data_IF_605989597577
#
_entry.id   IF_605989597577
#
_cell.length_a   1.000
_cell.length_b   1.000
_cell.length_c   1.000
_cell.angle_alpha   90.00
_cell.angle_beta   90.00
_cell.angle_gamma   90.00
#
_symmetry.space_group_name_H-M   'P 1'
#
loop_
_entity.id
_entity.type
_entity.pdbx_description
1 polymer ?
#
# COMPACT_ATOMS: atom_id res chain seq x y z
N UNK A 1 -18.35 -26.70 -44.45
CA UNK A 1 -17.05 -25.25 -44.56
C UNK A 1 -17.51 -24.88 -43.26
N UNK A 2 -16.71 -24.64 -42.32
CA UNK A 2 -16.86 -23.91 -41.12
C UNK A 2 -16.07 -23.01 -41.35
N UNK A 3 -16.30 -21.04 -41.93
CA UNK A 3 -15.05 -20.13 -41.27
C UNK A 3 -15.30 -19.87 -40.07
N UNK A 4 -13.85 -20.04 -39.22
CA UNK A 4 -14.05 -19.41 -37.97
C UNK A 4 -13.70 -17.57 -37.58
N UNK A 5 -14.76 -17.51 -37.31
CA UNK A 5 -14.12 -16.12 -36.87
C UNK A 5 -13.23 -16.09 -35.71
N UNK A 6 -12.18 -15.06 -36.24
CA UNK A 6 -11.24 -15.04 -35.39
C UNK A 6 -11.46 -14.01 -34.00
N UNK A 7 -11.99 -14.09 -33.09
CA UNK A 7 -12.06 -13.56 -31.38
C UNK A 7 -11.26 -12.60 -31.03
N UNK A 8 -10.82 -11.74 -31.30
CA UNK A 8 -9.56 -10.76 -30.76
C UNK A 8 -9.79 -10.64 -29.33
N UNK A 9 -9.09 -11.09 -27.80
CA UNK A 9 -9.17 -10.67 -27.01
C UNK A 9 -9.70 -9.15 -26.80
N UNK A 10 -10.17 -8.64 -25.51
CA UNK A 10 -10.56 -7.36 -25.95
C UNK A 10 -9.24 -6.47 -25.40
N UNK A 11 -10.05 -5.22 -26.57
CA UNK A 11 -8.69 -4.15 -26.66
C UNK A 11 -7.89 -3.48 -25.18
N UNK A 12 -6.98 -3.12 -25.60
CA UNK A 12 -5.81 -2.97 -24.75
C UNK A 12 -5.93 -1.77 -23.60
N UNK A 13 -7.26 -1.12 -23.99
CA UNK A 13 -8.05 -0.01 -22.92
C UNK A 13 -8.55 -0.48 -21.60
N UNK A 14 -9.02 -1.84 -21.73
CA UNK A 14 -9.41 -2.00 -20.12
C UNK A 14 -8.69 -2.60 -19.10
N UNK A 15 -7.09 -2.28 -19.59
CA UNK A 15 -6.19 -2.86 -18.75
C UNK A 15 -5.26 -1.65 -18.43
N UNK A 16 -5.61 -0.31 -18.86
CA UNK A 16 -5.08 0.83 -18.03
C UNK A 16 -5.32 0.83 -16.58
N UNK A 17 -3.97 0.40 -16.07
CA UNK A 17 -3.93 0.49 -15.03
C UNK A 17 -4.97 0.97 -13.77
N UNK A 18 -5.64 1.13 -13.06
CA UNK A 18 -6.65 1.72 -11.96
C UNK A 18 -5.26 2.77 -11.30
N UNK A 19 -5.33 3.71 -12.01
CA UNK A 19 -4.57 4.38 -11.40
C UNK A 19 -5.32 5.84 -10.85
N UNK A 20 -6.41 5.30 -9.79
CA UNK A 20 -6.74 6.38 -9.06
C UNK A 20 -5.73 7.51 -8.50
N UNK A 21 -5.74 8.71 -9.03
CA UNK A 21 -5.14 9.91 -8.53
C UNK A 21 -5.11 10.35 -7.29
N UNK A 22 -3.99 9.99 -6.59
CA UNK A 22 -4.19 10.41 -4.63
C UNK A 22 -4.93 11.63 -4.47
N UNK A 23 -6.03 10.85 -3.60
CA UNK A 23 -6.53 11.84 -3.11
C UNK A 23 -8.41 12.01 -3.82
N UNK A 24 -8.65 11.65 -4.16
CA UNK A 24 -9.71 11.41 -5.34
C UNK A 24 -11.11 10.90 -4.08
N UNK A 25 -10.92 9.75 -3.11
CA UNK A 25 -11.87 9.54 -2.71
C UNK A 25 -11.38 9.90 -1.09
N UNK A 26 -10.08 9.96 -0.77
CA UNK A 26 -9.74 10.15 0.60
C UNK A 26 -9.46 11.70 0.82
N UNK A 27 -9.77 12.58 1.73
CA UNK A 27 -8.98 13.39 2.17
C UNK A 27 -7.26 13.05 2.85
N UNK A 28 -6.28 13.45 1.88
CA UNK A 28 -5.12 12.96 2.15
C UNK A 28 -4.44 13.76 3.46
N UNK A 29 -4.57 14.91 3.72
CA UNK A 29 -4.01 15.73 4.73
C UNK A 29 -5.05 15.88 5.83
N UNK A 30 -5.76 14.80 6.03
CA UNK A 30 -7.03 14.71 6.93
C UNK A 30 -6.26 14.64 7.87
N UNK A 31 -5.21 13.78 8.46
CA UNK A 31 -4.18 13.42 9.67
C UNK A 31 -3.90 14.84 10.28
N UNK A 32 -3.59 15.61 9.68
CA UNK A 32 -2.94 16.92 10.50
C UNK A 32 -4.09 17.92 10.48
N UNK A 33 -5.36 17.96 10.56
CA UNK A 33 -6.40 18.62 10.88
C UNK A 33 -7.24 18.57 12.23
N UNK A 34 -7.53 19.21 12.51
CA UNK A 34 -8.24 19.34 14.29
C UNK A 34 -9.09 18.40 14.72
N UNK A 35 -9.97 18.00 13.89
CA UNK A 35 -10.87 16.98 13.89
C UNK A 35 -9.91 15.80 13.85
N UNK A 36 -9.10 15.56 12.88
CA UNK A 36 -8.27 13.95 13.22
C UNK A 36 -7.67 14.20 14.45
N UNK A 37 -7.65 14.58 15.12
CA UNK A 37 -6.74 14.75 16.19
C UNK A 37 -6.90 14.20 17.56
N UNK A 38 -8.69 14.31 17.67
CA UNK A 38 -9.47 13.13 18.30
C UNK A 38 -9.36 11.83 17.69
N UNK A 39 -9.76 11.64 16.80
CA UNK A 39 -9.20 10.02 16.19
C UNK A 39 -7.81 9.86 16.47
N UNK A 40 -6.78 10.53 16.10
CA UNK A 40 -5.85 9.55 15.93
C UNK A 40 -4.58 9.83 17.68
N UNK A 41 -5.46 10.87 18.28
CA UNK A 41 -4.91 10.30 20.00
C UNK A 41 -5.28 9.31 20.63
N UNK A 42 -6.37 8.39 20.15
CA UNK A 42 -7.01 7.02 20.76
C UNK A 42 -5.99 5.84 20.13
N UNK A 43 -5.29 6.08 18.89
CA UNK A 43 -4.13 5.35 18.48
C UNK A 43 -3.15 5.72 19.17
N UNK A 44 -2.81 6.75 20.21
CA UNK A 44 -1.59 6.90 20.80
C UNK A 44 -2.07 6.79 22.67
N UNK A 45 -0.93 6.64 23.30
CA UNK A 45 -0.66 6.21 24.62
C UNK A 45 0.77 6.67 25.04
N UNK A 46 1.21 7.66 25.64
CA UNK A 46 1.65 8.15 26.00
C UNK A 46 3.00 9.13 25.34
N UNK A 47 2.42 9.53 24.43
CA UNK A 47 2.66 10.14 23.22
C UNK A 47 3.59 9.19 21.94
N UNK A 48 3.62 7.65 22.11
CA UNK A 48 4.23 6.66 21.42
C UNK A 48 2.28 6.07 20.79
N UNK A 49 2.43 5.22 19.48
CA UNK A 49 1.69 4.47 18.47
C UNK A 49 1.47 3.42 19.96
N UNK A 50 0.26 3.01 19.99
CA UNK A 50 -0.37 1.91 21.38
C UNK A 50 -0.49 0.96 19.91
N UNK A 51 0.20 -0.30 20.37
CA UNK A 51 0.43 -1.36 19.42
C UNK A 51 -1.08 -1.98 20.00
N UNK A 52 -1.84 -2.32 18.79
CA UNK A 52 -3.33 -2.82 19.13
C UNK A 52 -2.48 -4.79 18.89
N UNK A 53 -3.49 -5.41 19.40
CA UNK A 53 -3.47 -7.25 19.29
C UNK A 53 -4.10 -7.07 18.43
N UNK A 54 -4.57 -8.95 18.21
CA UNK A 54 -5.49 -9.23 16.85
C UNK A 54 -7.37 -8.92 17.01
N UNK A 55 -7.23 -8.67 18.50
CA UNK A 55 -8.74 -8.53 18.78
C UNK A 55 -9.12 -7.32 19.45
N UNK A 56 -7.46 -6.22 19.55
CA UNK A 56 -7.80 -4.69 20.09
C UNK A 56 -8.54 -4.15 19.10
N UNK A 57 -9.63 -3.09 19.43
CA UNK A 57 -9.87 -2.14 18.24
C UNK A 57 -9.73 -0.49 18.98
N UNK A 58 -9.45 0.53 18.66
CA UNK A 58 -9.56 1.52 19.20
C UNK A 58 -11.12 1.94 19.80
N UNK A 59 -10.98 2.09 20.75
CA UNK A 59 -11.92 2.68 21.75
C UNK A 59 -12.80 4.18 21.20
N UNK A 60 -14.10 4.41 20.58
CA UNK A 60 -14.33 5.98 19.98
C UNK A 60 -15.54 6.05 21.51
N UNK A 61 -15.93 7.50 21.38
CA UNK A 61 -16.86 8.20 22.47
C UNK A 61 -18.28 7.16 21.56
N UNK A 62 -18.56 7.13 22.28
CA UNK A 62 -20.59 6.63 21.74
C UNK A 62 -21.06 7.91 21.41
N UNK A 63 -20.68 8.92 21.64
CA UNK A 63 -21.12 10.28 20.41
C UNK A 63 -20.76 10.05 19.24
N UNK A 64 -19.45 9.32 18.41
CA UNK A 64 -18.75 9.19 17.10
C UNK A 64 -18.97 7.48 17.02
N UNK A 65 -19.67 7.43 15.84
CA UNK A 65 -19.76 6.34 15.35
C UNK A 65 -18.84 6.37 14.27
N UNK A 66 -17.51 5.03 14.41
CA UNK A 66 -17.00 5.16 13.26
C UNK A 66 -16.92 3.59 12.57
N UNK A 67 -17.27 3.78 11.48
CA UNK A 67 -16.94 2.14 11.13
C UNK A 67 -15.87 1.35 10.89
N UNK A 68 -15.48 -0.15 11.15
CA UNK A 68 -14.44 -0.48 10.52
C UNK A 68 -13.92 -1.18 9.42
N UNK A 69 -12.92 -1.28 8.38
CA UNK A 69 -12.98 -1.86 7.60
C UNK A 69 -11.65 -2.31 7.73
N UNK A 70 -11.60 -4.05 7.37
CA UNK A 70 -9.98 -4.81 7.96
C UNK A 70 -9.40 -5.57 6.55
N UNK A 71 -8.59 -5.33 6.07
CA UNK A 71 -8.04 -5.57 5.53
C UNK A 71 -6.56 -6.46 5.66
N UNK A 72 -6.31 -7.69 4.65
CA UNK A 72 -5.49 -8.39 4.80
C UNK A 72 -4.24 -8.16 4.03
N UNK A 73 -3.21 -7.47 4.15
CA UNK A 73 -1.87 -7.22 3.47
C UNK A 73 -0.36 -7.78 3.61
N UNK A 74 -0.13 -8.25 2.46
CA UNK A 74 0.73 -9.39 2.44
C UNK A 74 2.05 -8.50 2.14
N UNK A 75 3.20 -8.46 2.66
CA UNK A 75 4.64 -8.18 2.44
C UNK A 75 5.31 -8.97 1.91
N UNK A 76 6.16 -8.97 0.42
CA UNK A 76 6.83 -9.74 -0.43
C UNK A 76 7.48 -8.74 -0.40
N UNK A 77 9.02 -9.37 -0.82
CA UNK A 77 10.31 -9.14 -0.96
C UNK A 77 11.10 -10.16 -0.29
N UNK A 78 12.96 -9.56 -1.25
CA UNK A 78 13.88 -10.69 -0.92
C UNK A 78 14.64 -10.38 0.92
N UNK A 79 14.86 -11.24 0.93
CA UNK A 79 15.27 -11.18 2.13
C UNK A 79 16.31 -10.18 2.63
N UNK A 80 16.57 -9.41 3.85
CA UNK A 80 17.09 -8.13 4.45
C UNK A 80 16.66 -7.16 3.52
N UNK A 81 15.63 -6.98 2.49
CA UNK A 81 15.08 -5.89 2.60
C UNK A 81 14.12 -4.50 2.97
N UNK A 82 14.12 -5.00 4.28
CA UNK A 82 13.19 -4.26 5.56
C UNK A 82 12.12 -4.63 5.26
N UNK A 83 10.95 -5.48 5.11
CA UNK A 83 9.82 -6.19 5.50
C UNK A 83 9.39 -5.97 7.01
N UNK A 84 10.16 -6.21 7.87
CA UNK A 84 9.56 -6.73 9.28
C UNK A 84 10.08 -4.80 9.90
N UNK A 85 10.69 -4.47 9.35
CA UNK A 85 11.64 -2.86 9.23
C UNK A 85 10.46 -2.21 9.11
N UNK A 86 9.64 -2.15 8.08
CA UNK A 86 8.41 -1.07 7.51
C UNK A 86 7.53 -1.54 7.84
N UNK A 87 7.27 -3.12 7.92
CA UNK A 87 5.84 -3.38 9.23
C UNK A 87 5.89 -2.89 10.41
N UNK A 88 6.83 -2.63 11.30
CA UNK A 88 7.04 -2.20 12.40
C UNK A 88 6.92 -0.05 12.45
N UNK A 89 7.74 0.17 11.43
CA UNK A 89 7.07 1.67 11.29
C UNK A 89 5.62 1.86 10.58
N UNK A 90 5.11 1.47 10.15
CA UNK A 90 3.69 1.05 9.59
C UNK A 90 2.88 1.25 11.37
N UNK A 91 3.35 0.16 12.04
CA UNK A 91 3.12 0.28 13.57
C UNK A 91 3.47 1.49 14.26
N UNK A 92 4.73 2.08 13.99
CA UNK A 92 4.78 3.29 14.88
C UNK A 92 5.65 2.18 16.31
N UNK A 93 6.16 1.25 15.93
CA UNK A 93 6.91 0.37 17.09
C UNK A 93 8.55 0.70 16.64
N UNK A 94 9.45 0.56 17.57
CA UNK A 94 10.53 0.73 17.40
C UNK A 94 11.28 -0.43 16.50
N UNK A 95 11.98 0.29 15.34
CA UNK A 95 12.33 -0.64 14.91
C UNK A 95 13.50 -1.26 14.69
N UNK A 96 13.37 -2.75 14.77
CA UNK A 96 14.56 -3.87 15.15
C UNK A 96 16.07 -3.29 14.90
N UNK A 97 16.88 -2.92 15.60
CA UNK A 97 18.16 -2.99 15.54
C UNK A 97 19.13 -3.98 14.84
N UNK A 98 18.50 -4.94 15.14
CA UNK A 98 19.39 -6.46 14.68
C UNK A 98 18.21 -6.85 13.61
N UNK A 99 19.15 -7.22 12.74
CA UNK A 99 18.26 -8.24 11.33
C UNK A 99 18.22 -10.06 11.82
N UNK A 100 17.23 -9.94 11.99
CA UNK A 100 16.75 -11.61 12.19
C UNK A 100 16.03 -12.21 11.16
N UNK A 101 16.10 -13.44 10.05
CA UNK A 101 14.86 -13.78 9.49
C UNK A 101 13.86 -13.77 9.86
N UNK A 102 13.00 -13.54 9.80
CA UNK A 102 11.40 -14.34 10.27
C UNK A 102 11.23 -15.35 10.26
N UNK A 103 11.32 -16.18 11.12
CA UNK A 103 11.12 -17.76 11.73
C UNK A 103 9.20 -17.68 11.10
N UNK A 104 8.66 -17.97 10.55
CA UNK A 104 7.25 -17.96 9.80
C UNK A 104 6.35 -17.00 8.83
N UNK A 105 4.98 -16.60 9.80
CA UNK A 105 4.58 -15.31 9.76
C UNK A 105 4.38 -14.32 11.05
N UNK A 106 4.75 -13.24 10.42
CA UNK A 106 4.96 -12.31 11.90
C UNK A 106 3.40 -11.24 11.26
N UNK A 107 2.81 -11.12 12.34
CA UNK A 107 1.23 -10.28 11.71
C UNK A 107 1.36 -8.77 13.15
N UNK A 108 1.28 -7.48 11.94
CA UNK A 108 1.00 -6.51 12.69
C UNK A 108 -0.06 -6.08 12.62
N UNK A 109 -0.82 -5.51 13.83
CA UNK A 109 -2.30 -4.68 12.85
C UNK A 109 -1.80 -2.86 12.76
N UNK A 110 -2.54 -2.29 11.99
CA UNK A 110 -2.15 -0.85 11.83
C UNK A 110 -3.70 -0.38 11.95
N UNK A 111 -4.34 0.37 12.80
CA UNK A 111 -5.37 1.52 12.94
C UNK A 111 -4.95 2.75 12.07
N UNK A 112 -5.69 2.97 10.91
CA UNK A 112 -5.84 4.54 10.13
C UNK A 112 -7.13 5.10 9.48
N UNK A 113 -7.45 6.19 10.46
CA UNK A 113 -8.34 6.55 10.11
C UNK A 113 -8.56 7.65 9.17
N UNK A 114 -9.54 7.41 8.83
CA UNK A 114 -9.84 8.27 6.71
C UNK A 114 -10.82 8.91 7.00
N UNK A 115 -11.16 10.22 6.54
CA UNK A 115 -12.09 10.78 5.76
C UNK A 115 -12.03 10.98 4.12
N UNK A 116 -13.63 9.81 4.47
CA UNK A 116 -13.80 9.84 2.83
C UNK A 116 -14.52 11.03 2.26
N UNK A 117 -14.51 11.51 1.27
CA UNK A 117 -14.47 12.82 0.18
C UNK A 117 -15.58 13.03 0.31
N UNK A 118 -16.40 11.85 -0.39
CA UNK A 118 -17.59 11.83 -1.15
C UNK A 118 -19.09 12.23 -0.14
N UNK A 119 -18.37 11.62 1.04
CA UNK A 119 -19.73 11.30 2.23
C UNK A 119 -19.11 12.18 3.31
N UNK A 120 -17.95 12.59 3.66
CA UNK A 120 -17.36 13.40 4.89
C UNK A 120 -17.36 12.38 6.06
N UNK A 121 -17.92 10.90 5.94
CA UNK A 121 -17.46 10.25 6.77
C UNK A 121 -16.44 9.44 7.03
N UNK A 122 -15.93 9.40 8.65
CA UNK A 122 -14.74 8.75 9.10
C UNK A 122 -14.75 7.32 8.49
N UNK A 123 -13.58 6.45 8.24
CA UNK A 123 -13.91 5.14 8.33
C UNK A 123 -12.82 5.01 9.79
N UNK A 124 -12.45 4.05 10.17
CA UNK A 124 -11.09 3.28 10.72
C UNK A 124 -10.61 1.89 9.49
N UNK A 125 -9.40 2.33 8.84
CA UNK A 125 -9.42 1.31 8.16
C UNK A 125 -7.81 0.61 9.35
N UNK A 126 -8.18 -1.17 9.51
CA UNK A 126 -7.47 -1.84 10.02
C UNK A 126 -6.93 -2.93 8.71
N UNK A 127 -5.93 -2.55 8.73
CA UNK A 127 -4.40 -3.14 8.00
C UNK A 127 -3.98 -4.34 8.53
N UNK A 128 -4.11 -5.50 8.36
CA UNK A 128 -2.81 -6.44 8.59
C UNK A 128 -1.61 -6.88 7.92
N UNK A 129 -0.63 -6.35 7.97
CA UNK A 129 0.30 -6.21 7.60
C UNK A 129 0.86 -8.13 7.95
N UNK A 130 0.92 -8.81 6.84
CA UNK A 130 1.13 -10.30 6.93
C UNK A 130 3.25 -10.66 6.68
N UNK A 131 4.31 -10.16 7.59
CA UNK A 131 5.22 -10.71 7.24
C UNK A 131 5.44 -11.70 6.88
N UNK A 132 6.79 -12.16 5.68
CA UNK A 132 6.98 -13.66 5.84
C UNK A 132 7.94 -13.63 5.59
N UNK A 133 9.39 -14.36 6.04
CA UNK A 133 10.75 -14.56 5.94
C UNK A 133 10.94 -15.35 4.22
N UNK A 134 12.12 -14.72 3.64
CA UNK A 134 11.85 -15.07 2.09
C UNK A 134 12.27 -16.39 2.67
N UNK A 135 13.37 -17.09 3.00
CA UNK A 135 13.76 -18.78 3.18
C UNK A 135 12.57 -19.46 3.69
N UNK A 136 11.67 -18.91 5.03
CA UNK A 136 10.30 -19.54 5.27
C UNK A 136 9.48 -20.01 4.51
N UNK A 137 9.33 -19.07 3.38
CA UNK A 137 7.99 -19.06 2.09
C UNK A 137 8.63 -20.23 1.08
N UNK A 138 10.17 -20.40 1.12
CA UNK A 138 10.96 -21.44 0.25
C UNK A 138 10.82 -22.68 0.69
N UNK A 139 11.17 -22.75 2.10
CA UNK A 139 11.39 -24.01 3.24
C UNK A 139 9.87 -24.59 3.21
N UNK A 140 9.03 -23.48 3.36
CA UNK A 140 7.14 -24.14 3.95
C UNK A 140 6.45 -23.91 2.92
N UNK A 141 6.39 -24.77 2.02
CA UNK A 141 5.20 -24.49 0.95
C UNK A 141 4.63 -24.43 1.25
N UNK A 142 3.71 -24.47 2.28
CA UNK A 142 1.93 -24.11 3.22
C UNK A 142 1.83 -22.96 3.29
N UNK A 143 2.88 -21.72 3.64
CA UNK A 143 2.76 -20.44 3.99
C UNK A 143 2.56 -19.98 2.70
N UNK A 144 3.18 -19.84 2.00
CA UNK A 144 2.61 -19.35 0.94
C UNK A 144 1.39 -19.39 0.37
N UNK A 145 0.78 -20.22 0.30
CA UNK A 145 -0.93 -20.37 0.18
C UNK A 145 -1.47 -19.75 1.21
N UNK A 146 -1.37 -20.25 2.39
CA UNK A 146 -1.45 -19.05 3.66
C UNK A 146 -1.95 -17.64 3.89
N UNK A 147 -0.97 -17.01 3.21
CA UNK A 147 -0.69 -16.16 2.58
C UNK A 147 -1.51 -15.14 2.17
N UNK A 148 -1.65 -16.16 0.67
CA UNK A 148 -2.46 -15.75 0.06
C UNK A 148 -3.67 -15.66 -0.20
N UNK A 149 -4.30 -16.58 0.74
CA UNK A 149 -6.18 -17.03 0.83
C UNK A 149 -6.36 -15.51 1.55
N UNK A 150 -7.28 -15.15 0.73
CA UNK A 150 -8.27 -13.68 1.41
C UNK A 150 -7.40 -12.89 1.70
N UNK A 151 -6.05 -12.43 0.69
CA UNK A 151 -5.74 -11.06 0.94
C UNK A 151 -6.61 -10.23 0.06
N UNK A 152 -6.15 -8.95 0.10
CA UNK A 152 -6.81 -7.61 -0.02
C UNK A 152 -5.56 -6.84 -0.94
N UNK A 153 -4.92 -7.27 -0.65
CA UNK A 153 -3.46 -6.19 -0.97
C UNK A 153 -1.91 -6.72 -0.66
N UNK A 154 -1.08 -6.56 -1.66
CA UNK A 154 0.10 -7.17 -1.72
C UNK A 154 1.47 -5.99 -1.51
N UNK A 155 2.06 -5.98 -0.72
CA UNK A 155 3.16 -4.59 -0.97
C UNK A 155 4.69 -5.55 -1.32
N UNK A 156 4.89 -5.43 -2.34
CA UNK A 156 6.44 -5.33 -2.67
C UNK A 156 7.39 -4.43 -2.51
N UNK A 157 8.26 -5.06 -1.95
CA UNK A 157 9.71 -4.56 -1.51
C UNK A 157 10.50 -4.27 -2.03
N UNK A 158 11.66 -3.66 -2.18
CA UNK A 158 12.87 -3.30 -2.68
C UNK A 158 13.44 -2.46 -2.12
N UNK A 159 15.06 -2.64 -1.80
CA UNK A 159 15.90 -1.87 -1.06
C UNK A 159 16.71 -0.76 -2.46
N UNK A 160 16.68 0.30 -2.52
CA UNK A 160 17.73 1.35 -3.07
C UNK A 160 19.16 1.11 -2.70
N UNK A 161 19.70 0.17 -1.67
CA UNK A 161 21.26 0.23 -2.22
C UNK A 161 21.06 -1.94 -2.49
N UNK A 162 20.11 -2.33 -2.95
CA UNK A 162 20.38 -3.69 -3.55
C UNK A 162 19.50 -3.56 -5.05
N UNK A 163 20.03 -3.63 -6.04
CA UNK A 163 19.48 -3.21 -7.41
C UNK A 163 19.55 -4.73 -7.97
N UNK A 164 19.63 -6.23 -7.32
CA UNK A 164 18.89 -7.32 -7.63
C UNK A 164 17.70 -7.54 -6.78
N UNK A 165 17.50 -6.74 -5.63
CA UNK A 165 16.42 -6.44 -5.36
C UNK A 165 14.61 -6.15 -6.19
N UNK A 166 14.96 -4.84 -6.88
CA UNK A 166 14.26 -4.19 -8.02
C UNK A 166 14.16 -4.92 -9.31
N UNK A 167 15.46 -6.15 -9.56
CA UNK A 167 15.32 -6.55 -11.04
C UNK A 167 14.63 -7.71 -10.75
N UNK A 168 14.34 -8.64 -9.62
CA UNK A 168 13.79 -9.28 -8.83
C UNK A 168 11.91 -8.84 -8.85
N UNK A 169 11.67 -7.84 -8.93
CA UNK A 169 10.17 -7.35 -8.43
C UNK A 169 9.00 -7.43 -9.28
N UNK A 170 10.05 -7.25 -11.17
CA UNK A 170 8.64 -8.07 -11.57
C UNK A 170 8.18 -9.85 -11.69
N UNK A 171 9.51 -10.34 -11.29
CA UNK A 171 9.27 -12.17 -11.15
C UNK A 171 8.32 -12.15 -9.73
N UNK A 172 8.74 -11.15 -8.69
CA UNK A 172 7.54 -11.63 -7.43
C UNK A 172 6.75 -10.82 -7.80
N UNK A 173 6.04 -9.98 -8.63
CA UNK A 173 4.70 -9.78 -8.74
C UNK A 173 3.95 -10.78 -9.67
N UNK A 174 4.73 -11.47 -10.78
CA UNK A 174 4.20 -12.33 -11.55
C UNK A 174 3.72 -13.62 -11.03
N UNK A 175 4.79 -13.94 -9.84
CA UNK A 175 4.50 -15.16 -8.70
C UNK A 175 3.12 -14.72 -7.76
N UNK A 176 3.59 -13.32 -7.05
CA UNK A 176 2.50 -12.89 -6.37
C UNK A 176 0.71 -13.20 -6.81
N UNK A 177 0.87 -12.67 -8.18
CA UNK A 177 -0.68 -12.64 -8.44
C UNK A 177 -1.19 -13.77 -9.46
N UNK A 178 -2.03 -14.55 -8.99
CA UNK A 178 -3.11 -14.70 -9.92
C UNK A 178 -3.39 -13.93 -11.59
N UNK A 179 -3.90 -14.49 -12.48
CA UNK A 179 -4.34 -14.07 -13.82
C UNK A 179 -5.86 -13.10 -13.17
N UNK A 180 -6.58 -13.78 -12.28
CA UNK A 180 -7.88 -13.63 -12.01
C UNK A 180 -8.28 -12.89 -10.69
N UNK A 181 -7.02 -12.29 -9.99
CA UNK A 181 -6.92 -11.77 -8.48
C UNK A 181 -7.48 -10.33 -8.80
N UNK A 182 -8.81 -9.69 -8.17
CA UNK A 182 -8.75 -8.72 -7.50
C UNK A 182 -8.35 -8.08 -6.18
N UNK A 183 -6.72 -7.80 -6.63
CA UNK A 183 -5.64 -7.68 -5.03
C UNK A 183 -4.75 -6.49 -5.25
N UNK A 184 -5.31 -5.70 -4.76
CA UNK A 184 -4.06 -3.78 -4.48
C UNK A 184 -3.05 -4.28 -4.49
N UNK A 185 -1.96 -3.94 -5.74
CA UNK A 185 -0.40 -4.18 -5.46
C UNK A 185 -0.12 -2.93 -5.17
N UNK A 186 1.33 -2.72 -4.85
CA UNK A 186 1.57 -1.21 -3.97
C UNK A 186 3.26 -2.06 -4.43
N UNK A 187 4.11 -1.27 -5.02
CA UNK A 187 5.34 -1.40 -4.81
C UNK A 187 5.78 -0.25 -3.68
N UNK A 188 7.02 -0.69 -2.80
CA UNK A 188 7.69 0.33 -1.88
C UNK A 188 9.18 -0.07 -1.91
N UNK A 189 10.61 1.09 -1.65
CA UNK A 189 11.44 1.42 -2.25
C UNK A 189 11.69 1.41 -0.48
N UNK A 190 12.72 0.41 0.09
CA UNK A 190 12.85 0.75 0.90
C UNK A 190 14.58 1.57 0.96
N UNK A 191 14.87 2.02 2.06
CA UNK A 191 16.23 2.76 2.05
C UNK A 191 16.82 2.05 3.54
N UNK A 192 17.95 0.65 2.78
CA UNK A 192 18.24 0.07 3.64
C UNK A 192 18.63 1.00 5.38
N UNK A 193 18.28 0.46 6.42
CA UNK A 193 18.88 0.97 7.74
C UNK A 193 20.70 1.02 7.95
N UNK A 194 21.24 1.71 7.47
CA UNK A 194 22.66 1.36 7.94
C UNK A 194 22.67 1.72 9.64
N UNK A 195 23.54 1.51 10.18
CA UNK A 195 23.47 1.58 11.59
C UNK A 195 23.68 3.00 12.06
N UNK A 196 22.99 3.91 12.82
CA UNK A 196 23.21 4.59 13.56
C UNK A 196 23.92 5.92 13.31
N UNK A 197 23.38 7.18 12.83
CA UNK A 197 24.53 8.49 13.22
C UNK A 197 25.46 8.75 11.93
N UNK A 198 24.80 8.32 10.75
CA UNK A 198 25.40 8.92 9.28
C UNK A 198 24.43 10.26 8.99
N UNK A 199 24.45 11.67 8.57
CA UNK A 199 24.05 12.43 7.91
C UNK A 199 24.56 12.59 7.05
N UNK A 200 22.36 12.52 6.19
CA UNK A 200 22.59 12.92 4.84
C UNK A 200 23.45 13.29 3.47
N UNK A 201 24.73 12.70 3.76
CA UNK A 201 25.74 13.56 2.33
C UNK A 201 26.05 11.93 1.88
N UNK A 202 26.55 10.85 2.63
CA UNK A 202 27.37 9.69 2.17
C UNK A 202 26.50 8.81 1.34
N UNK A 203 25.17 8.44 1.77
CA UNK A 203 24.06 7.37 0.72
C UNK A 203 23.60 8.55 -0.40
N UNK A 204 24.26 9.35 -1.10
CA UNK A 204 23.73 9.56 -2.74
C UNK A 204 24.45 8.54 -3.70
N UNK A 205 25.94 8.18 -2.76
CA UNK A 205 26.84 7.22 -3.72
C UNK A 205 26.80 5.69 -3.52
N UNK A 206 25.53 5.20 -2.83
CA UNK A 206 25.40 3.61 -2.73
C UNK A 206 23.68 3.83 -3.14
N UNK A 207 23.12 4.56 -4.08
CA UNK A 207 21.83 4.54 -4.91
C UNK A 207 21.84 2.91 -5.71
N UNK A 208 21.87 1.73 -5.89
CA UNK A 208 21.80 1.16 -7.15
C UNK A 208 20.47 1.15 -8.06
N UNK A 209 19.80 1.53 -7.31
CA UNK A 209 18.56 2.26 -8.51
C UNK A 209 18.08 3.08 -8.31
N UNK A 210 18.17 3.91 -9.61
CA UNK A 210 17.96 4.92 -10.01
C UNK A 210 16.59 5.66 -9.68
N UNK A 211 16.42 6.79 -10.00
CA UNK A 211 14.81 7.57 -10.10
C UNK A 211 14.38 7.31 -11.31
N UNK A 212 14.57 7.16 -12.20
CA UNK A 212 14.56 7.12 -13.64
C UNK A 212 13.66 6.01 -13.91
N UNK A 213 14.56 4.53 -13.14
CA UNK A 213 14.42 3.00 -13.24
C UNK A 213 13.21 3.03 -12.53
N UNK A 214 12.90 3.80 -11.16
CA UNK A 214 11.63 3.48 -10.74
C UNK A 214 10.51 4.27 -11.23
N UNK A 215 10.74 5.46 -11.85
CA UNK A 215 9.58 6.14 -12.93
C UNK A 215 9.78 5.38 -13.80
N UNK A 216 10.50 4.62 -14.61
CA UNK A 216 10.01 4.22 -16.13
C UNK A 216 9.48 2.58 -15.65
N UNK A 217 9.79 1.60 -14.23
CA UNK A 217 8.85 0.54 -13.89
C UNK A 217 7.90 0.98 -13.51
N UNK A 218 7.91 2.06 -12.97
CA UNK A 218 5.80 2.63 -12.57
C UNK A 218 4.68 2.99 -13.81
N UNK A 219 5.84 3.50 -14.58
CA UNK A 219 4.52 3.71 -16.23
C UNK A 219 4.63 2.17 -16.93
N UNK A 220 5.67 1.17 -16.73
CA UNK A 220 5.40 0.29 -17.12
C UNK A 220 4.40 -1.24 -16.66
N UNK A 221 4.74 -0.96 -15.56
CA UNK A 221 3.57 -1.85 -14.18
C UNK A 221 2.54 -1.38 -14.41
N UNK A 222 2.17 0.12 -14.26
CA UNK A 222 1.24 1.01 -13.34
C UNK A 222 0.82 0.62 -12.41
N UNK A 223 2.08 0.28 -11.39
CA UNK A 223 1.76 0.12 -10.23
C UNK A 223 2.35 1.05 -9.14
N UNK A 224 1.71 1.29 -8.38
CA UNK A 224 2.38 2.97 -7.80
C UNK A 224 3.41 2.78 -6.68
N UNK A 225 4.54 3.21 -6.61
CA UNK A 225 5.74 3.30 -5.90
C UNK A 225 5.75 4.18 -5.14
N UNK A 226 5.82 3.79 -3.76
CA UNK A 226 6.32 4.31 -2.58
C UNK A 226 7.44 4.01 -2.02
N UNK A 227 7.89 5.33 -1.27
CA UNK A 227 9.56 5.37 -0.61
C UNK A 227 9.27 5.80 0.93
N UNK A 228 10.00 5.03 1.76
CA UNK A 228 9.63 4.44 3.10
C UNK A 228 11.34 4.56 3.86
N UNK A 229 12.08 5.40 3.88
CA UNK A 229 13.04 5.90 4.63
C UNK A 229 13.45 6.81 4.97
N UNK A 230 14.02 7.34 6.30
CA UNK A 230 14.25 8.49 6.90
C UNK A 230 14.52 8.44 8.22
N UNK A 231 14.84 9.65 8.50
CA UNK A 231 15.48 9.81 10.32
C UNK A 231 13.83 9.76 11.06
N UNK A 232 14.30 8.52 12.06
CA UNK A 232 13.25 8.34 12.82
C UNK A 232 12.42 9.28 13.82
N UNK A 233 11.83 10.30 12.99
CA UNK A 233 10.42 11.42 13.71
C UNK A 233 9.42 10.69 13.39
N UNK A 234 9.10 9.70 14.51
CA UNK A 234 7.82 8.86 14.59
C UNK A 234 6.81 9.50 14.36
N UNK A 235 6.72 10.82 13.65
CA UNK A 235 5.43 11.07 13.39
C UNK A 235 4.36 10.74 12.32
N UNK A 236 2.95 11.27 12.46
CA UNK A 236 2.29 10.72 11.21
C UNK A 236 2.44 10.49 9.93
N UNK A 237 3.40 11.22 9.69
CA UNK A 237 3.53 12.20 8.11
C UNK A 237 4.52 11.07 7.25
N UNK A 238 5.09 10.30 7.66
CA UNK A 238 6.18 9.47 7.02
C UNK A 238 5.60 8.19 6.43
N UNK A 239 4.52 7.33 6.86
CA UNK A 239 3.56 7.02 6.69
C UNK A 239 2.50 7.13 5.80
N UNK A 240 1.87 8.33 6.64
CA UNK A 240 0.48 8.86 5.70
C UNK A 240 0.12 9.15 4.03
N UNK A 241 1.10 9.12 3.54
CA UNK A 241 1.22 8.88 1.77
C UNK A 241 0.80 7.50 1.70
N UNK A 242 1.77 6.91 2.13
CA UNK A 242 1.83 4.97 2.57
C UNK A 242 0.13 4.48 2.43
N UNK A 243 -0.32 4.37 3.97
CA UNK A 243 -1.25 4.17 4.18
C UNK A 243 -2.70 4.75 3.66
N UNK A 244 -2.38 6.18 3.23
CA UNK A 244 -3.62 6.81 2.75
C UNK A 244 -4.31 6.07 1.30
N UNK A 245 -2.90 6.16 0.78
CA UNK A 245 -2.80 5.16 -0.86
C UNK A 245 -3.51 3.73 -0.98
N UNK A 246 -3.08 2.93 0.83
CA UNK A 246 -3.90 1.77 0.19
C UNK A 246 -4.85 1.48 0.72
N UNK A 247 -5.69 2.50 1.37
CA UNK A 247 -6.84 3.02 2.09
C UNK A 247 -7.84 3.11 0.76
N UNK A 248 -7.14 4.54 0.03
CA UNK A 248 -7.66 4.67 -1.08
C UNK A 248 -8.06 3.57 -1.79
N UNK A 249 -7.28 2.69 -2.59
CA UNK A 249 -6.92 1.81 -3.22
C UNK A 249 -7.84 0.59 -3.26
N UNK A 250 -7.77 -0.14 -1.86
CA UNK A 250 -8.97 -1.32 -1.02
C UNK A 250 -10.27 -0.66 -1.30
N UNK A 251 -10.14 0.35 -0.52
CA UNK A 251 -11.69 1.62 -0.62
C UNK A 251 -12.09 1.37 -1.73
N UNK A 252 -11.87 1.70 -2.73
CA UNK A 252 -12.03 1.55 -4.22
C UNK A 252 -12.73 0.37 -5.07
N UNK A 253 -11.59 -0.46 -4.45
CA UNK A 253 -11.72 -1.81 -4.87
C UNK A 253 -13.15 -2.46 -4.24
N UNK A 254 -13.26 -2.55 -2.62
CA UNK A 254 -14.53 -2.67 -2.59
C UNK A 254 -15.90 -2.22 -3.00
N UNK A 255 -15.76 -0.93 -3.58
CA UNK A 255 -16.53 -0.30 -4.11
C UNK A 255 -16.88 -0.73 -5.34
N UNK A 256 -16.35 -0.96 -6.02
CA UNK A 256 -16.37 -1.74 -7.42
C UNK A 256 -16.86 -3.29 -7.45
N UNK A 257 -16.55 -3.97 -6.02
CA UNK A 257 -17.14 -5.21 -5.92
C UNK A 257 -18.33 -5.00 -5.66
N UNK A 258 -18.69 -3.77 -4.61
CA UNK A 258 -20.28 -3.55 -4.03
C UNK A 258 -21.24 -2.88 -4.85
N UNK A 259 -20.35 -2.88 -6.29
CA UNK A 259 -21.62 -2.12 -7.47
C UNK A 259 -21.89 -0.93 -7.10
N UNK A 260 -20.95 0.00 -6.36
CA UNK A 260 -21.57 1.49 -5.19
C UNK A 260 -20.48 2.84 -6.20
N UNK A 261 -20.43 2.76 -7.10
CA UNK A 261 -19.67 3.24 -8.52
C UNK A 261 -20.46 4.57 -9.00
N UNK A 262 -20.88 5.98 -8.86
CA UNK A 262 -21.50 6.81 -9.18
C UNK A 262 -20.66 7.12 -10.88
N UNK A 263 -21.58 7.33 -11.57
CA UNK A 263 -21.04 7.68 -13.05
C UNK A 263 -20.00 8.62 -13.05
N UNK A 264 -18.70 8.46 -13.35
CA UNK A 264 -17.53 9.31 -13.66
C UNK A 264 -18.73 10.63 -14.52
N UNK A 265 -17.81 11.89 -14.10
CA UNK A 265 -18.63 12.94 -15.09
C UNK A 265 -17.95 12.89 -16.00
N UNK A 266 -18.19 11.98 -16.93
CA UNK A 266 -17.73 12.24 -18.61
C UNK A 266 -17.59 13.70 -19.53
N UNK A 267 -16.42 13.82 -19.59
CA UNK A 267 -16.24 15.26 -20.04
C UNK A 267 -17.02 15.59 -21.40
N UNK A 268 -18.28 15.87 -21.50
CA UNK A 268 -19.02 15.99 -22.52
C UNK A 268 -17.92 17.19 -23.37
N UNK A 269 -17.24 16.61 -24.31
CA UNK A 269 -16.49 17.48 -25.65
C UNK A 269 -17.44 18.77 -25.80
N UNK A 270 -17.13 20.30 -25.62
CA UNK A 270 -17.80 21.09 -26.26
C UNK A 270 -17.01 20.90 -27.76
N UNK A 271 -18.15 20.32 -28.72
CA UNK A 271 -18.36 20.82 -30.22
C UNK A 271 -19.53 21.66 -30.38
N UNK A 272 -19.41 22.77 -30.26
CA UNK A 272 -20.15 23.90 -30.32
C UNK A 272 -20.12 24.58 -32.47
N UNK A 273 -20.67 23.35 -32.68
CA UNK A 273 -20.81 23.50 -34.52
C UNK A 273 -20.88 25.39 -34.33
N UNK A 274 -20.47 25.86 -35.20
CA UNK A 274 -20.74 26.91 -35.72
C UNK A 274 -21.14 26.48 -36.99
N UNK A 275 -22.18 26.82 -37.04
CA UNK A 275 -23.05 26.71 -38.94
C UNK A 275 -24.06 27.83 -39.21
N UNK A 276 -24.34 28.74 -39.33
CA UNK A 276 -25.81 28.90 -40.57
C UNK A 276 -26.82 29.94 -39.35
N UNK A 277 -27.07 31.32 -39.64
CA UNK A 277 -27.23 32.43 -39.84
C UNK A 277 -27.21 33.68 -40.75
#
# INVERSE_FOLDING_TARGET
MLGAACSWPPTCCELMARSLRPGSLVHVDWHRSAEAKEFFSRLQHKKKRRQFGLLEAPVMPPSISVDTVNYKVFISGKSAVGKTTLAARLAGLDVPRMHYETTGIETTVVFWPVKLRDSGRVLFFRFQFWDCGENSLRRFDHLLPSCKEQMDAILFLFSFVDHASFVDLSSQIARGTGASDNIVKVVVGTKALGLDSFPRFDLFMHTDVTEEEVRSFQAASGIPVFRVGGDVCGGWGEVAPLLNALAELLWHQDRLAAGKMPPQPSSRGETGDLAGC
#
